data_IF_245078252536
#
_entry.id   IF_245078252536
#
_cell.length_a   1.000
_cell.length_b   1.000
_cell.length_c   1.000
_cell.angle_alpha   90.00
_cell.angle_beta   90.00
_cell.angle_gamma   90.00
#
_symmetry.space_group_name_H-M   'P 1'
#
loop_
_entity.id
_entity.type
_entity.pdbx_description
1 polymer ?
#
# COMPACT_ATOMS: atom_id res chain seq x y z
N UNK A 1 66.56 -61.13 2.34
CA UNK A 1 64.93 -60.62 1.03
C UNK A 1 64.53 -59.43 2.13
N UNK A 2 64.37 -58.04 1.77
CA UNK A 2 64.42 -56.88 2.71
C UNK A 2 63.31 -56.41 1.75
N UNK A 3 62.36 -56.23 2.70
CA UNK A 3 61.17 -55.91 2.31
C UNK A 3 60.88 -54.03 2.71
N UNK A 4 61.14 -53.18 1.79
CA UNK A 4 61.07 -51.98 2.12
C UNK A 4 59.22 -51.42 1.85
N UNK A 5 58.70 -50.91 2.75
CA UNK A 5 57.53 -50.11 2.93
C UNK A 5 57.92 -48.61 2.55
N UNK A 6 57.13 -48.47 1.42
CA UNK A 6 57.16 -47.09 0.96
C UNK A 6 55.50 -46.51 1.38
N UNK A 7 55.81 -45.42 2.48
CA UNK A 7 54.89 -44.78 2.63
C UNK A 7 54.57 -43.82 2.14
N UNK A 8 53.06 -43.51 1.48
CA UNK A 8 53.10 -42.76 0.59
C UNK A 8 52.40 -40.98 1.44
N UNK A 9 53.02 -40.30 1.36
CA UNK A 9 52.75 -39.12 2.02
C UNK A 9 51.15 -38.32 1.34
N UNK A 10 49.93 -38.48 2.56
CA UNK A 10 48.73 -37.94 1.76
C UNK A 10 48.88 -36.23 2.26
N UNK A 11 49.18 -35.36 0.96
CA UNK A 11 48.95 -34.10 1.54
C UNK A 11 47.43 -33.62 1.78
N UNK A 12 47.55 -33.22 3.21
CA UNK A 12 45.88 -32.87 3.75
C UNK A 12 45.78 -31.13 3.42
N UNK A 13 45.56 -30.66 2.40
CA UNK A 13 45.20 -29.02 2.17
C UNK A 13 44.22 -29.15 2.82
N UNK A 14 44.36 -28.04 3.92
CA UNK A 14 42.92 -27.20 4.58
C UNK A 14 42.91 -26.18 3.68
N UNK A 15 41.40 -26.66 3.21
CA UNK A 15 40.58 -25.41 2.65
C UNK A 15 40.28 -24.46 3.68
N UNK A 16 40.42 -23.34 3.48
CA UNK A 16 40.06 -22.40 4.74
C UNK A 16 38.36 -21.90 3.63
N UNK A 17 37.64 -22.54 4.80
CA UNK A 17 35.97 -22.18 4.44
C UNK A 17 36.28 -20.53 4.85
N UNK A 18 35.80 -19.45 3.48
CA UNK A 18 35.36 -18.45 3.30
C UNK A 18 33.88 -18.11 4.25
N UNK A 19 33.40 -17.72 5.12
CA UNK A 19 32.33 -18.03 5.68
C UNK A 19 31.61 -16.10 4.50
N UNK A 20 30.92 -16.64 3.71
CA UNK A 20 30.10 -15.94 2.89
C UNK A 20 29.72 -14.77 3.78
N UNK A 21 29.67 -13.59 3.57
CA UNK A 21 29.47 -12.74 3.69
C UNK A 21 27.79 -11.83 3.80
N UNK A 22 26.91 -13.26 4.40
CA UNK A 22 25.42 -12.64 4.24
C UNK A 22 25.62 -11.28 4.24
N UNK A 23 24.62 -10.84 3.53
CA UNK A 23 24.29 -8.98 2.87
C UNK A 23 23.32 -9.10 4.33
N UNK A 24 23.49 -9.00 5.58
CA UNK A 24 22.73 -8.25 6.58
C UNK A 24 21.81 -7.52 5.92
N UNK A 25 20.53 -7.55 6.06
CA UNK A 25 19.22 -6.61 5.40
C UNK A 25 19.45 -5.64 6.08
N UNK A 26 19.81 -4.40 5.49
CA UNK A 26 20.11 -3.12 5.79
C UNK A 26 18.89 -2.82 6.65
N UNK A 27 18.99 -2.24 8.07
CA UNK A 27 17.76 -1.68 9.01
C UNK A 27 16.78 -0.75 8.10
N UNK A 28 15.75 -1.39 7.83
CA UNK A 28 14.96 -0.32 6.83
C UNK A 28 15.37 1.57 7.21
N UNK A 29 15.21 1.96 6.25
CA UNK A 29 15.06 3.27 6.46
C UNK A 29 14.45 4.01 7.34
N UNK A 30 14.99 4.91 8.19
CA UNK A 30 13.80 5.92 8.79
C UNK A 30 12.92 6.69 7.74
N UNK A 31 11.77 6.42 8.55
CA UNK A 31 10.14 7.43 7.77
C UNK A 31 11.15 8.72 7.74
N UNK A 32 10.80 10.05 6.77
CA UNK A 32 11.33 10.65 6.23
C UNK A 32 10.49 11.81 7.29
N UNK A 33 10.47 13.11 7.65
CA UNK A 33 10.04 13.91 7.71
C UNK A 33 8.59 13.86 7.19
N UNK A 34 7.31 14.61 7.85
CA UNK A 34 6.33 14.46 7.66
C UNK A 34 6.43 15.98 6.00
N UNK A 35 6.67 16.77 6.03
CA UNK A 35 6.63 17.42 5.39
C UNK A 35 7.32 16.49 3.52
N UNK A 36 8.29 16.15 4.28
CA UNK A 36 8.97 15.66 3.18
C UNK A 36 7.94 14.54 2.05
N UNK A 37 7.34 13.39 2.91
CA UNK A 37 6.35 12.10 2.38
C UNK A 37 5.29 13.15 1.95
N UNK A 38 4.72 14.09 2.74
CA UNK A 38 3.80 15.14 1.91
C UNK A 38 4.00 15.62 0.46
N UNK A 39 5.38 15.95 0.31
CA UNK A 39 5.66 16.59 -1.42
C UNK A 39 5.60 15.02 -2.17
N UNK A 40 6.30 14.23 -1.59
CA UNK A 40 6.18 12.80 -2.29
C UNK A 40 5.10 12.35 -2.46
N UNK A 41 4.25 11.95 -1.80
CA UNK A 41 2.77 11.38 -2.08
C UNK A 41 1.84 13.12 -3.14
N UNK A 42 2.03 13.98 -2.55
CA UNK A 42 1.73 15.20 -4.00
C UNK A 42 2.36 15.21 -5.74
N UNK A 43 3.70 14.62 -5.37
CA UNK A 43 4.09 13.72 -6.78
C UNK A 43 3.10 12.80 -7.68
N UNK A 44 2.93 11.92 -6.79
CA UNK A 44 1.86 10.93 -7.13
C UNK A 44 0.62 11.24 -7.62
N UNK A 45 0.01 12.11 -6.70
CA UNK A 45 -1.20 12.37 -6.81
C UNK A 45 -1.81 13.42 -7.92
N UNK A 46 -0.42 14.45 -8.38
CA UNK A 46 -0.32 15.34 -9.33
C UNK A 46 -0.62 14.15 -10.96
N UNK A 47 0.14 13.07 -10.40
CA UNK A 47 -0.17 12.42 -11.89
C UNK A 47 -1.17 11.75 -12.17
N UNK A 48 -1.98 11.16 -10.42
CA UNK A 48 -3.44 10.88 -10.59
C UNK A 48 -4.19 11.64 -10.72
N UNK A 49 -4.24 12.91 -10.80
CA UNK A 49 -5.39 14.17 -10.80
C UNK A 49 -5.14 14.37 -11.92
N UNK A 50 -4.09 14.45 -12.99
CA UNK A 50 -4.18 14.83 -14.70
C UNK A 50 -4.50 13.28 -15.17
N UNK A 51 -4.15 12.56 -14.72
CA UNK A 51 -4.95 11.32 -15.25
C UNK A 51 -6.55 11.41 -15.23
N UNK A 52 -7.32 11.38 -13.88
CA UNK A 52 -8.72 11.34 -13.82
C UNK A 52 -9.23 12.31 -14.26
N UNK A 53 -8.71 13.52 -14.43
CA UNK A 53 -9.34 14.76 -15.46
C UNK A 53 -9.73 14.69 -16.93
N UNK A 54 -8.64 13.58 -17.69
CA UNK A 54 -8.97 13.06 -18.71
C UNK A 54 -9.68 12.22 -18.39
N UNK A 55 -9.61 10.72 -17.71
CA UNK A 55 -10.41 9.46 -17.37
C UNK A 55 -12.10 9.69 -17.47
N UNK A 56 -11.93 10.48 -16.59
CA UNK A 56 -13.58 11.42 -15.64
C UNK A 56 -14.29 11.46 -16.63
N UNK A 57 -13.42 12.56 -17.85
CA UNK A 57 -14.85 12.79 -19.30
C UNK A 57 -15.44 12.04 -19.79
N UNK A 58 -15.04 10.49 -19.92
CA UNK A 58 -16.51 9.70 -20.47
C UNK A 58 -16.86 9.18 -19.41
N UNK A 59 -18.50 9.29 -19.59
CA UNK A 59 -19.55 9.35 -18.29
C UNK A 59 -19.12 7.54 -18.02
N UNK A 60 -20.01 7.01 -16.97
CA UNK A 60 -20.22 6.39 -16.49
C UNK A 60 -20.26 5.91 -15.00
N UNK A 61 -20.25 4.52 -14.32
CA UNK A 61 -20.56 4.06 -12.98
C UNK A 61 -19.10 3.90 -12.00
N UNK A 62 -18.26 5.28 -12.80
CA UNK A 62 -16.80 5.33 -11.93
C UNK A 62 -16.64 5.37 -10.52
N UNK A 63 -15.60 4.40 -10.21
CA UNK A 63 -14.72 5.06 -8.92
C UNK A 63 -13.85 4.82 -9.12
N UNK A 64 -13.12 5.39 -7.84
CA UNK A 64 -11.80 5.53 -7.39
C UNK A 64 -11.99 4.68 -6.16
N UNK A 65 -10.43 3.54 -5.51
CA UNK A 65 -10.46 3.12 -4.32
C UNK A 65 -8.69 3.79 -3.59
N UNK A 66 -9.28 4.05 -2.26
CA UNK A 66 -8.63 4.39 -1.44
C UNK A 66 -7.92 3.73 -0.01
N UNK A 67 -6.81 3.06 -0.45
CA UNK A 67 -6.57 2.90 1.29
C UNK A 67 -6.22 3.78 2.45
N UNK A 68 -6.59 3.58 3.76
CA UNK A 68 -6.80 4.26 4.41
C UNK A 68 -5.23 5.25 5.26
N UNK A 69 -4.71 4.01 5.80
CA UNK A 69 -3.02 4.17 6.78
C UNK A 69 -2.14 4.45 5.90
N UNK A 70 -1.63 5.88 6.16
CA UNK A 70 -0.60 6.31 5.63
C UNK A 70 -0.75 6.66 3.73
N UNK A 71 -2.10 6.13 3.29
CA UNK A 71 -2.64 6.84 2.36
C UNK A 71 -3.63 8.09 2.60
N UNK A 72 -4.67 7.71 2.84
CA UNK A 72 -5.32 8.69 3.03
C UNK A 72 -5.61 9.64 4.40
N UNK A 73 -5.01 8.29 5.69
CA UNK A 73 -4.87 9.35 6.88
C UNK A 73 -3.57 8.90 7.22
N UNK A 74 -2.66 10.20 8.01
CA UNK A 74 -1.10 10.29 8.42
C UNK A 74 -0.83 10.00 9.65
N UNK A 75 -1.26 8.49 9.20
CA UNK A 75 -1.66 7.93 11.01
C UNK A 75 -0.49 7.07 11.59
N UNK A 76 0.78 7.70 10.30
CA UNK A 76 2.57 7.26 11.18
C UNK A 76 2.87 8.78 11.87
N UNK A 77 2.41 9.71 11.22
CA UNK A 77 2.96 11.29 12.03
C UNK A 77 2.03 11.48 13.19
N UNK A 78 0.98 11.26 12.88
CA UNK A 78 -0.50 11.72 14.05
C UNK A 78 -1.28 10.57 14.15
N UNK A 79 -0.73 9.42 15.32
CA UNK A 79 -1.17 8.33 15.70
C UNK A 79 -2.04 8.96 16.77
N UNK A 80 -3.28 10.06 17.03
CA UNK A 80 -4.10 10.29 18.13
C UNK A 80 -5.03 9.97 17.24
N UNK A 81 -6.27 9.31 17.88
CA UNK A 81 -8.13 9.11 17.91
C UNK A 81 -8.73 9.42 16.83
N UNK A 82 -8.08 11.07 16.08
CA UNK A 82 -8.57 11.68 14.83
C UNK A 82 -7.29 11.82 14.22
N UNK A 83 -7.13 11.43 13.17
CA UNK A 83 -5.92 11.63 12.34
C UNK A 83 -6.17 12.16 11.55
N UNK A 84 -5.29 13.09 11.07
CA UNK A 84 -5.77 14.15 9.70
C UNK A 84 -5.66 13.58 8.64
N UNK A 85 -6.58 14.00 7.87
CA UNK A 85 -6.19 13.51 6.29
C UNK A 85 -5.26 14.15 5.63
N UNK A 86 -4.62 13.13 4.88
CA UNK A 86 -3.46 13.53 3.90
C UNK A 86 -3.93 14.51 2.96
N UNK A 87 -3.44 15.85 2.99
CA UNK A 87 -4.26 16.94 2.32
C UNK A 87 -4.13 16.39 0.79
N UNK A 88 -3.05 16.25 0.02
CA UNK A 88 -2.92 15.52 -1.60
C UNK A 88 -3.97 14.78 -2.03
N UNK A 89 -4.60 13.68 -1.50
CA UNK A 89 -4.69 12.67 -1.25
C UNK A 89 -6.67 12.84 -0.87
N UNK A 90 -6.74 13.86 0.33
CA UNK A 90 -8.19 14.62 -0.15
C UNK A 90 -8.25 15.33 -1.14
N UNK A 91 -7.76 16.08 -1.86
CA UNK A 91 -8.08 16.91 -2.88
C UNK A 91 -8.32 16.20 -4.22
N UNK A 92 -7.31 15.00 -4.07
CA UNK A 92 -7.65 13.76 -5.40
C UNK A 92 -8.50 13.40 -5.09
N UNK A 93 -9.77 12.80 -3.85
CA UNK A 93 -10.63 12.37 -3.77
C UNK A 93 -12.23 13.27 -4.35
N UNK A 94 -11.69 14.63 -3.62
CA UNK A 94 -12.82 15.80 -3.41
C UNK A 94 -13.25 16.00 -5.32
N UNK A 95 -11.84 16.45 -5.95
CA UNK A 95 -11.84 16.26 -7.38
C UNK A 95 -12.59 14.77 -8.09
N UNK A 96 -11.99 13.79 -7.90
CA UNK A 96 -12.91 12.65 -8.09
C UNK A 96 -14.35 12.59 -7.80
N UNK A 97 -14.47 13.07 -6.97
CA UNK A 97 -16.61 12.77 -6.36
C UNK A 97 -17.25 13.81 -7.29
N UNK A 98 -16.33 15.19 -7.45
CA UNK A 98 -16.99 16.54 -7.77
C UNK A 98 -16.93 16.03 -10.08
N UNK A 99 -16.12 15.39 -10.24
CA UNK A 99 -16.09 14.88 -11.60
C UNK A 99 -17.12 13.50 -11.74
N UNK A 100 -17.61 13.34 -10.20
CA UNK A 100 -19.07 11.85 -10.75
C UNK A 100 -18.55 10.63 -10.68
N UNK A 101 -17.12 10.77 -10.01
CA UNK A 101 -16.78 9.50 -9.86
C UNK A 101 -17.28 8.77 -8.75
N UNK A 102 -17.49 8.09 -7.73
CA UNK A 102 -17.87 7.44 -6.39
C UNK A 102 -16.20 7.04 -5.38
N UNK A 103 -16.10 7.23 -4.32
CA UNK A 103 -14.96 7.10 -3.55
C UNK A 103 -15.29 6.04 -2.43
N UNK A 104 -14.61 4.84 -3.10
CA UNK A 104 -14.21 3.74 -1.94
C UNK A 104 -12.94 3.69 -0.89
N UNK A 105 -13.36 3.56 0.20
CA UNK A 105 -12.23 3.16 0.74
C UNK A 105 -12.20 1.54 0.98
N UNK A 106 -11.25 0.85 1.12
CA UNK A 106 -10.30 -0.60 1.54
C UNK A 106 -9.09 -0.37 1.93
N UNK A 107 -9.57 -1.08 3.43
CA UNK A 107 -8.53 -1.00 4.33
C UNK A 107 -8.10 -2.55 5.02
N UNK A 108 -7.08 -2.76 5.56
CA UNK A 108 -7.09 -3.64 6.48
C UNK A 108 -7.12 -3.49 7.75
N UNK A 109 -7.87 -2.45 8.31
CA UNK A 109 -8.43 -2.14 9.63
C UNK A 109 -9.70 -3.10 10.37
N UNK A 110 -9.88 -3.78 11.07
CA UNK A 110 -10.46 -4.47 11.77
C UNK A 110 -12.27 -3.54 11.60
N UNK A 111 -13.04 -4.58 11.53
CA UNK A 111 -14.48 -4.23 11.50
C UNK A 111 -14.71 -3.93 12.93
N UNK A 112 -14.51 -3.70 14.06
CA UNK A 112 -14.36 -3.94 14.78
C UNK A 112 -14.27 -1.92 15.52
N UNK A 113 -13.56 -1.33 14.76
CA UNK A 113 -13.30 -0.33 14.88
C UNK A 113 -13.79 0.47 13.21
N UNK A 114 -15.09 0.15 12.95
CA UNK A 114 -15.76 0.51 11.56
C UNK A 114 -16.39 2.03 11.52
N UNK A 115 -17.04 2.36 12.95
CA UNK A 115 -17.08 3.71 13.59
C UNK A 115 -16.21 4.49 13.33
N UNK A 116 -15.27 4.60 13.91
CA UNK A 116 -14.37 5.40 14.94
C UNK A 116 -13.41 5.51 12.73
N UNK A 117 -13.28 4.25 12.27
CA UNK A 117 -12.70 5.18 11.30
C UNK A 117 -13.71 5.61 9.67
N UNK A 118 -14.54 5.36 9.79
CA UNK A 118 -16.06 5.83 9.04
C UNK A 118 -16.05 7.51 9.90
N UNK A 119 -16.07 7.88 11.01
CA UNK A 119 -16.38 8.94 11.39
C UNK A 119 -15.13 9.85 11.32
N UNK A 120 -13.91 9.44 11.46
CA UNK A 120 -12.50 10.04 11.39
C UNK A 120 -12.82 10.47 9.52
N UNK A 121 -12.90 9.96 9.35
CA UNK A 121 -12.64 10.02 7.34
C UNK A 121 -13.72 11.21 6.63
N UNK A 122 -14.46 11.30 7.48
CA UNK A 122 -15.90 12.09 7.54
C UNK A 122 -15.73 13.81 8.08
N UNK A 123 -15.43 13.42 9.39
CA UNK A 123 -14.88 14.81 10.41
C UNK A 123 -13.14 15.68 9.49
N UNK A 124 -12.56 14.27 8.93
CA UNK A 124 -11.69 15.24 8.10
C UNK A 124 -11.86 15.22 6.83
N UNK A 125 -13.05 15.42 5.82
CA UNK A 125 -13.61 15.96 4.86
C UNK A 125 -13.40 15.12 3.99
N UNK A 126 -13.37 13.88 3.87
CA UNK A 126 -13.65 13.02 2.77
C UNK A 126 -14.90 12.53 2.04
N UNK A 127 -15.47 12.60 0.79
CA UNK A 127 -16.23 12.02 0.54
C UNK A 127 -16.50 10.36 0.39
N UNK A 128 -17.51 10.12 1.71
CA UNK A 128 -17.29 8.32 1.57
C UNK A 128 -18.12 7.54 0.80
N UNK A 129 -18.41 6.97 -0.04
CA UNK A 129 -19.58 6.03 -0.56
C UNK A 129 -19.37 4.70 -0.48
N UNK A 130 -18.54 3.97 -0.10
CA UNK A 130 -18.21 3.05 0.52
C UNK A 130 -17.02 2.68 1.44
N UNK A 131 -16.87 1.47 2.01
CA UNK A 131 -15.84 1.18 3.22
C UNK A 131 -15.81 -0.28 3.40
N UNK A 132 -15.09 -0.99 2.94
CA UNK A 132 -14.64 -2.12 3.06
C UNK A 132 -13.35 -2.25 4.18
N UNK A 133 -13.86 -3.05 5.15
CA UNK A 133 -12.69 -3.40 6.01
C UNK A 133 -12.92 -4.72 6.32
N UNK A 134 -11.23 -4.91 6.84
CA UNK A 134 -11.21 -6.72 7.52
C UNK A 134 -11.93 -7.37 8.43
N UNK A 135 -13.38 -8.22 7.85
CA UNK A 135 -13.69 -8.53 8.51
C UNK A 135 -13.40 -9.35 9.87
N UNK A 136 -14.24 -10.18 10.94
CA UNK A 136 -14.11 -10.76 12.41
C UNK A 136 -13.18 -11.78 11.88
N UNK A 137 -12.30 -12.03 12.20
CA UNK A 137 -11.95 -13.58 12.23
C UNK A 137 -11.63 -13.62 10.61
N UNK A 138 -11.22 -13.38 9.44
CA UNK A 138 -10.55 -13.43 8.70
C UNK A 138 -8.83 -12.93 8.76
N UNK A 139 -8.80 -14.18 8.33
CA UNK A 139 -7.02 -14.59 8.84
C UNK A 139 -6.19 -14.66 6.75
N UNK A 140 -7.11 -14.26 5.98
CA UNK A 140 -6.49 -13.77 5.03
C UNK A 140 -5.51 -12.73 4.43
N UNK A 141 -4.15 -13.22 4.22
CA UNK A 141 -3.53 -12.09 3.74
C UNK A 141 -4.61 -11.01 3.04
N UNK A 142 -3.55 -9.51 3.62
CA UNK A 142 -4.42 -7.92 3.29
C UNK A 142 -4.46 -8.01 1.80
N UNK A 143 -3.37 -8.68 1.09
CA UNK A 143 -3.78 -8.36 -0.35
C UNK A 143 -5.38 -8.74 -0.46
N UNK A 144 -5.14 -10.35 -0.72
CA UNK A 144 -6.29 -10.82 -0.73
C UNK A 144 -7.59 -10.28 -0.15
N UNK A 145 -8.03 -9.92 1.02
CA UNK A 145 -8.57 -9.02 1.63
C UNK A 145 -9.26 -7.93 0.45
N UNK A 146 -8.36 -7.13 0.07
CA UNK A 146 -8.76 -5.80 -0.44
C UNK A 146 -8.53 -6.28 -1.94
N UNK A 147 -7.95 -7.24 -2.47
CA UNK A 147 -8.50 -7.80 -4.06
C UNK A 147 -10.17 -8.40 -4.21
N UNK A 148 -10.61 -9.05 -3.06
CA UNK A 148 -12.09 -9.50 -3.05
C UNK A 148 -12.91 -7.76 -2.77
N UNK A 149 -12.02 -7.25 -1.83
CA UNK A 149 -12.87 -5.86 -1.74
C UNK A 149 -13.18 -5.05 -3.48
N UNK A 150 -12.42 -4.61 -4.07
CA UNK A 150 -12.06 -4.34 -4.99
C UNK A 150 -13.49 -4.48 -5.88
N UNK A 151 -13.11 -6.05 -6.09
CA UNK A 151 -14.32 -7.45 -7.11
C UNK A 151 -15.72 -7.05 -6.79
N UNK A 152 -15.71 -6.74 -5.04
CA UNK A 152 -17.24 -6.92 -4.66
C UNK A 152 -17.68 -4.99 -5.57
N UNK A 153 -16.42 -4.08 -5.50
CA UNK A 153 -16.51 -2.48 -6.00
C UNK A 153 -17.39 -2.93 -7.00
N UNK A 154 -16.74 -3.86 -8.06
CA UNK A 154 -16.98 -4.15 -9.49
C UNK A 154 -18.35 -4.74 -9.47
N UNK A 155 -18.30 -5.93 -8.68
CA UNK A 155 -19.91 -6.74 -9.11
C UNK A 155 -21.18 -5.61 -8.36
N UNK A 156 -20.84 -4.37 -8.29
CA UNK A 156 -22.12 -3.41 -8.03
C UNK A 156 -22.23 -2.41 -8.84
N UNK A 157 -21.27 -2.90 -9.93
CA UNK A 157 -21.37 -1.81 -11.75
C UNK A 157 -20.44 -0.98 -11.85
N UNK A 158 -19.57 -0.61 -10.84
CA UNK A 158 -18.60 0.11 -10.70
C UNK A 158 -17.41 -0.14 -12.06
N UNK A 159 -16.75 1.18 -12.55
CA UNK A 159 -15.87 0.64 -13.27
C UNK A 159 -14.27 1.45 -12.27
N UNK A 160 -13.82 0.63 -11.98
CA UNK A 160 -12.80 1.31 -11.24
C UNK A 160 -11.71 1.82 -11.94
N UNK A 161 -11.71 3.01 -11.99
CA UNK A 161 -10.41 3.98 -12.83
C UNK A 161 -9.64 4.18 -11.97
N UNK A 162 -8.99 4.63 -10.55
CA UNK A 162 -8.41 4.76 -10.21
C UNK A 162 -7.96 4.06 -8.95
N UNK A 163 -7.23 3.06 -8.65
CA UNK A 163 -6.56 2.65 -6.70
C UNK A 163 -5.20 3.09 -6.12
N UNK A 164 -5.68 3.84 -5.56
CA UNK A 164 -4.07 4.63 -4.74
C UNK A 164 -4.00 3.88 -3.54
N UNK A 165 -2.68 3.78 -3.07
CA UNK A 165 -2.10 3.15 -1.55
C UNK A 165 -0.79 3.46 -1.22
N UNK A 166 -0.31 3.27 -0.55
CA UNK A 166 1.07 3.20 -0.34
C UNK A 166 1.74 1.74 -0.14
N UNK A 167 0.77 0.39 0.36
CA UNK A 167 1.39 -0.99 0.32
C UNK A 167 1.22 -1.19 -1.36
N UNK A 168 2.50 -2.26 -1.63
CA UNK A 168 2.02 -3.31 -2.47
C UNK A 168 0.41 -4.20 -2.33
N UNK A 169 0.33 -4.35 -1.38
CA UNK A 169 -1.14 -5.31 -1.00
C UNK A 169 -2.07 -4.55 -1.41
N UNK A 170 -2.33 -3.43 -1.54
CA UNK A 170 -3.65 -2.42 -1.56
C UNK A 170 -3.52 -2.35 -3.37
N UNK A 171 -2.50 -2.98 -3.95
CA UNK A 171 -2.67 -2.56 -5.53
C UNK A 171 -2.87 -3.31 -6.31
N UNK A 172 -2.28 -4.60 -5.65
CA UNK A 172 -2.02 -6.07 -6.27
C UNK A 172 -3.15 -6.91 -6.25
N UNK A 173 -3.35 -7.66 -7.42
CA UNK A 173 -4.66 -8.60 -7.56
C UNK A 173 -5.70 -7.97 -8.58
N UNK A 174 -5.41 -6.88 -9.30
CA UNK A 174 -6.18 -6.13 -10.46
C UNK A 174 -7.45 -5.34 -9.86
N UNK A 175 -8.19 -5.63 -10.88
CA UNK A 175 -9.56 -4.92 -10.37
C UNK A 175 -9.69 -2.92 -10.09
N UNK A 176 -8.70 -2.64 -11.36
CA UNK A 176 -8.64 -0.87 -11.52
C UNK A 176 -8.14 -0.99 -12.59
N UNK A 177 -8.46 -0.18 -13.31
CA UNK A 177 -7.58 0.53 -14.85
C UNK A 177 -6.02 1.22 -14.58
N UNK A 178 -6.01 1.55 -13.61
CA UNK A 178 -4.47 2.59 -13.18
C UNK A 178 -4.20 2.36 -11.79
N UNK A 179 -2.92 1.66 -11.39
CA UNK A 179 -3.03 2.26 -9.83
C UNK A 179 -1.77 3.14 -9.49
N UNK A 180 -2.03 3.46 -8.29
CA UNK A 180 -0.92 4.80 -8.10
C UNK A 180 -0.21 4.16 -6.91
N UNK A 181 1.25 4.23 -6.80
CA UNK A 181 1.81 4.06 -5.38
C UNK A 181 2.22 4.56 -4.96
N UNK A 182 1.88 5.17 -3.81
CA UNK A 182 2.53 6.05 -2.51
C UNK A 182 3.48 5.76 -1.87
N UNK A 183 4.44 6.67 -1.76
CA UNK A 183 6.01 6.22 -1.34
C UNK A 183 5.30 5.72 0.40
N UNK A 184 6.66 4.67 0.38
CA UNK A 184 6.19 3.82 1.53
C UNK A 184 7.62 3.31 2.45
N UNK A 185 8.52 4.23 1.52
CA UNK A 185 10.46 4.42 1.89
C UNK A 185 10.78 2.87 2.52
N UNK A 186 10.62 2.14 2.04
CA UNK A 186 10.97 0.56 1.73
C UNK A 186 10.35 -0.44 3.32
N UNK A 187 9.12 0.17 3.11
CA UNK A 187 7.75 -0.56 4.12
C UNK A 187 7.96 0.62 5.61
N UNK A 188 8.70 1.64 5.68
CA UNK A 188 8.64 2.49 6.90
C UNK A 188 7.02 2.85 7.13
N UNK A 189 6.42 3.37 6.17
CA UNK A 189 5.41 4.16 5.95
C UNK A 189 4.32 2.98 5.66
N UNK A 190 4.32 1.49 5.49
CA UNK A 190 3.63 0.47 5.14
C UNK A 190 2.00 0.29 5.74
#
# INVERSE_FOLDING_TARGET
MTITLRFAAVGLTAGLLVPGAGTASAAPAAAPSEATWIADVTTVTDQATAYLQQRLSTPGKNAIVLDIDNTSLESYYHPEWTTPAVPPVLALAKLAKADGAAVFFVTDRTELIRSLTKDNLGDVGYPVDGLSMRPLFNFDPAQVNKTKARAAIEAQGYTIVANIGNNTTDLDGGHAERTFKLPDYDGALS
#
